data_IF_706501266256
#
_entry.id   IF_706501266256
#
_cell.length_a   1.000
_cell.length_b   1.000
_cell.length_c   1.000
_cell.angle_alpha   90.00
_cell.angle_beta   90.00
_cell.angle_gamma   90.00
#
_symmetry.space_group_name_H-M   'P 1'
#
loop_
_entity.id
_entity.type
_entity.pdbx_description
1 polymer ?
#
# COMPACT_ATOMS: atom_id res chain seq x y z
N UNK A 1 -23.05 -6.12 -2.06
CA UNK A 1 -21.68 -5.84 -2.57
C UNK A 1 -21.18 -5.09 -1.64
N UNK A 2 -21.09 -5.99 -0.80
CA UNK A 2 -20.04 -5.67 1.11
C UNK A 2 -18.92 -5.12 0.53
N UNK A 3 -19.15 -3.24 0.84
CA UNK A 3 -17.97 -2.67 0.57
C UNK A 3 -17.47 -3.18 2.22
N UNK A 4 -15.86 -3.43 2.31
CA UNK A 4 -15.04 -3.57 3.35
C UNK A 4 -14.98 -2.29 3.83
N UNK A 5 -15.79 -1.89 4.75
CA UNK A 5 -16.00 -0.73 5.33
C UNK A 5 -14.58 -0.33 5.73
N UNK A 6 -13.20 -0.85 5.84
CA UNK A 6 -11.99 -0.61 5.98
C UNK A 6 -10.86 -0.04 5.15
N UNK A 7 -11.97 0.50 4.18
CA UNK A 7 -11.14 0.98 2.94
C UNK A 7 -9.29 0.31 2.04
N UNK A 8 -9.47 -1.64 2.99
CA UNK A 8 -8.56 -2.21 2.35
C UNK A 8 -8.56 -2.79 0.98
N UNK A 9 -6.91 -2.94 0.00
CA UNK A 9 -7.37 -3.02 -1.21
C UNK A 9 -8.00 -4.43 -1.60
N UNK A 10 -8.72 -4.10 -2.65
CA UNK A 10 -9.26 -5.71 -3.60
C UNK A 10 -8.00 -6.27 -4.14
N UNK A 11 -6.95 -5.33 -5.03
CA UNK A 11 -6.41 -5.16 -5.97
C UNK A 11 -5.39 -4.31 -6.53
N UNK A 12 -4.06 -5.04 -7.18
CA UNK A 12 -3.45 -3.60 -7.62
C UNK A 12 -2.79 -4.32 -8.73
N UNK A 13 -1.56 -3.22 -9.24
CA UNK A 13 -1.11 -3.63 -10.26
C UNK A 13 0.41 -3.11 -10.32
N UNK A 14 1.31 -4.24 -10.34
CA UNK A 14 2.97 -3.90 -10.24
C UNK A 14 3.39 -5.07 -11.63
N UNK A 15 5.01 -3.86 -11.68
CA UNK A 15 5.20 -4.54 -12.55
C UNK A 15 4.69 -5.01 -14.33
N UNK A 16 3.86 -4.49 -14.29
CA UNK A 16 2.43 -4.84 -15.96
C UNK A 16 1.60 -5.73 -15.18
N UNK A 17 1.87 -6.32 -14.66
CA UNK A 17 1.21 -7.72 -13.76
C UNK A 17 -0.31 -6.94 -12.87
N UNK A 18 -1.54 -7.61 -12.76
CA UNK A 18 -2.56 -7.55 -12.01
C UNK A 18 -2.13 -8.27 -11.11
N UNK A 19 -2.99 -8.36 -9.82
CA UNK A 19 -2.52 -8.79 -8.11
C UNK A 19 -3.90 -8.47 -7.92
N UNK A 20 -4.73 -9.96 -7.31
CA UNK A 20 -5.94 -10.18 -6.57
C UNK A 20 -5.60 -10.24 -5.26
N UNK A 21 -6.24 -9.28 -3.74
CA UNK A 21 -5.80 -9.41 -2.73
C UNK A 21 -6.96 -10.57 -2.67
N UNK A 22 -6.13 -11.92 -1.88
CA UNK A 22 -6.83 -13.36 -1.18
C UNK A 22 -7.07 -12.78 -0.14
N UNK A 23 -6.32 -12.16 0.76
CA UNK A 23 -6.50 -11.79 2.36
C UNK A 23 -5.83 -10.45 2.90
N UNK A 24 -6.07 -9.72 3.68
CA UNK A 24 -5.67 -8.95 4.20
C UNK A 24 -5.12 -9.30 5.60
N UNK A 25 -3.61 -9.41 5.62
CA UNK A 25 -3.10 -9.88 6.71
C UNK A 25 -2.40 -9.35 7.80
N UNK A 26 -2.66 -7.67 7.83
CA UNK A 26 -2.20 -6.68 8.65
C UNK A 26 -2.58 -5.22 8.28
N UNK A 27 -3.02 -4.01 8.90
CA UNK A 27 -3.03 -2.91 8.73
C UNK A 27 -2.31 -2.03 10.00
N UNK A 28 -1.75 -1.01 9.32
CA UNK A 28 -0.74 -0.18 10.01
C UNK A 28 -0.65 1.39 9.57
N UNK A 29 -0.51 2.55 10.85
CA UNK A 29 -0.05 3.41 10.15
C UNK A 29 1.43 3.71 10.48
N UNK A 30 1.97 4.26 9.71
CA UNK A 30 3.61 4.52 9.46
C UNK A 30 3.63 6.59 9.66
N UNK A 31 4.56 6.38 10.07
CA UNK A 31 4.66 8.17 10.12
C UNK A 31 5.91 7.97 8.89
N UNK A 32 5.58 8.46 8.38
CA UNK A 32 7.11 9.01 6.87
C UNK A 32 7.57 10.09 7.45
N UNK A 33 9.15 9.33 7.40
CA UNK A 33 9.78 10.56 8.26
C UNK A 33 10.20 11.58 7.42
N UNK A 34 10.03 12.95 8.63
CA UNK A 34 10.23 14.52 7.75
C UNK A 34 11.49 14.21 6.97
N UNK A 35 12.40 13.73 6.83
CA UNK A 35 13.56 13.95 6.30
C UNK A 35 13.51 13.55 4.65
N UNK A 36 12.34 13.06 4.35
CA UNK A 36 12.53 13.68 2.33
C UNK A 36 11.67 14.63 2.43
N UNK A 37 10.87 15.42 3.22
CA UNK A 37 9.94 16.26 2.59
C UNK A 37 11.29 18.13 2.90
N UNK A 38 12.35 17.92 3.46
CA UNK A 38 13.32 18.89 3.20
C UNK A 38 13.50 19.04 1.85
N UNK A 39 13.88 18.21 0.84
CA UNK A 39 14.39 18.28 -0.39
C UNK A 39 13.02 19.06 -1.15
N UNK A 40 11.65 19.43 -0.95
CA UNK A 40 10.85 19.78 -1.18
C UNK A 40 10.28 21.28 -0.74
N UNK A 41 11.25 22.43 -1.16
CA UNK A 41 11.00 23.59 -0.28
C UNK A 41 9.24 23.55 -1.08
N UNK A 42 8.60 23.50 0.83
CA UNK A 42 7.43 24.49 1.18
C UNK A 42 6.37 23.13 1.50
N UNK A 43 6.71 21.97 2.03
CA UNK A 43 6.14 21.16 2.73
C UNK A 43 6.05 21.33 4.14
N UNK A 44 5.04 22.52 4.93
CA UNK A 44 4.85 22.49 6.34
C UNK A 44 5.28 21.22 7.08
N UNK A 45 6.51 21.34 7.99
CA UNK A 45 7.40 19.82 8.13
C UNK A 45 6.53 18.74 9.27
N UNK A 46 4.59 18.29 9.26
CA UNK A 46 4.37 17.93 9.69
C UNK A 46 4.89 15.98 9.21
N UNK A 47 5.10 15.27 9.82
CA UNK A 47 5.20 14.05 9.37
C UNK A 47 3.98 13.56 9.03
N UNK A 48 4.26 13.19 7.82
CA UNK A 48 3.19 12.58 6.80
C UNK A 48 2.84 11.36 7.37
N UNK A 49 1.21 10.72 7.94
CA UNK A 49 1.06 9.31 8.13
C UNK A 49 0.77 8.97 7.32
N UNK A 50 0.81 7.63 6.65
CA UNK A 50 0.48 7.06 5.76
C UNK A 50 -0.65 5.38 6.41
N UNK A 51 -1.43 5.10 5.75
CA UNK A 51 -1.92 3.82 5.79
C UNK A 51 -1.38 3.07 5.25
N UNK A 52 -1.03 1.80 6.05
CA UNK A 52 -0.40 0.95 5.48
C UNK A 52 -1.52 -0.77 5.83
N UNK A 53 -1.19 -1.58 4.58
CA UNK A 53 -1.86 -3.09 4.91
C UNK A 53 -0.95 -3.96 4.02
N UNK A 54 -0.58 -4.80 4.86
CA UNK A 54 -0.21 -6.07 3.98
C UNK A 54 -1.02 -7.22 3.60
N UNK A 55 -0.51 -7.81 2.51
CA UNK A 55 -1.99 -8.10 1.55
C UNK A 55 -1.41 -9.65 1.51
N UNK A 56 -1.55 -10.58 1.20
CA UNK A 56 -1.82 -12.00 0.97
C UNK A 56 -2.63 -11.46 -0.72
N UNK A 57 -1.61 -11.26 -1.89
CA UNK A 57 -2.20 -11.61 -3.17
C UNK A 57 -1.65 -12.31 -4.24
N UNK A 58 -2.28 -12.89 -5.28
CA UNK A 58 -2.15 -14.11 -6.34
C UNK A 58 -2.11 -13.14 -8.12
N UNK A 59 -1.10 -13.35 -8.57
CA UNK A 59 -1.37 -12.82 -10.20
C UNK A 59 -2.18 -13.57 -10.86
N UNK A 60 -2.73 -13.18 -12.09
CA UNK A 60 -3.91 -13.91 -12.77
C UNK A 60 -2.75 -15.17 -13.30
N UNK A 61 -1.53 -14.99 -13.12
CA UNK A 61 -0.78 -16.18 -13.91
C UNK A 61 -0.21 -17.26 -12.48
N UNK A 62 -0.44 -17.35 -11.06
CA UNK A 62 -1.06 -18.05 -9.94
C UNK A 62 -0.15 -17.79 -8.85
N UNK A 63 1.27 -16.70 -9.51
CA UNK A 63 2.22 -16.21 -8.87
C UNK A 63 1.52 -15.59 -7.37
N UNK A 64 1.51 -16.05 -6.14
CA UNK A 64 1.14 -16.20 -5.27
C UNK A 64 2.43 -15.09 -4.33
N UNK A 65 2.34 -13.88 -2.95
CA UNK A 65 3.13 -13.25 -2.32
C UNK A 65 2.30 -12.41 -1.18
N UNK A 66 3.43 -11.86 -0.34
CA UNK A 66 2.79 -10.89 0.56
C UNK A 66 3.12 -9.58 0.23
N UNK A 67 2.48 -8.50 0.05
CA UNK A 67 2.84 -7.21 -0.12
C UNK A 67 2.30 -6.20 0.35
N UNK A 68 2.97 -5.03 1.07
CA UNK A 68 2.75 -4.16 1.88
C UNK A 68 2.10 -2.84 1.13
N UNK A 69 1.18 -2.63 1.07
CA UNK A 69 0.34 -1.17 0.17
C UNK A 69 0.70 -0.31 0.88
N UNK A 70 0.36 1.19 0.18
CA UNK A 70 -0.45 1.93 0.74
C UNK A 70 -0.98 2.75 0.01
N UNK A 71 -1.51 3.91 -0.06
CA UNK A 71 -2.69 5.13 -0.72
C UNK A 71 -1.29 5.98 -0.83
N UNK A 72 -0.80 6.82 -1.31
CA UNK A 72 -0.28 7.60 -1.99
C UNK A 72 -1.01 8.39 -2.84
N UNK A 73 -1.60 9.87 -2.63
CA UNK A 73 -1.97 10.87 -3.38
C UNK A 73 -3.51 9.76 -3.85
N UNK A 74 -4.11 9.60 -3.65
CA UNK A 74 -5.35 8.36 -3.89
C UNK A 74 -4.73 7.00 -4.90
N UNK A 75 -3.77 6.77 -4.93
CA UNK A 75 -3.04 5.84 -5.99
C UNK A 75 -2.53 4.78 -4.73
N UNK A 76 -2.85 3.28 -4.97
CA UNK A 76 -2.13 2.33 -4.61
C UNK A 76 -0.84 2.57 -5.30
N UNK A 77 0.16 2.06 -3.69
CA UNK A 77 1.57 1.75 -4.09
C UNK A 77 2.02 1.11 -3.53
N UNK A 78 2.88 -0.11 -4.15
CA UNK A 78 3.78 -0.89 -3.38
C UNK A 78 4.73 -0.53 -2.71
N UNK A 79 4.83 -0.76 -1.38
CA UNK A 79 6.22 -0.06 -0.42
C UNK A 79 6.98 -1.36 -0.29
N UNK A 80 6.50 -2.38 -0.05
CA UNK A 80 7.51 -3.52 -0.07
C UNK A 80 7.08 -5.21 -0.45
N UNK A 81 7.75 -5.90 -1.16
CA UNK A 81 7.16 -7.60 -1.21
C UNK A 81 7.93 -7.97 0.39
N UNK A 82 7.18 -8.58 0.80
CA UNK A 82 7.73 -9.65 2.09
C UNK A 82 8.04 -11.12 1.98
N UNK A 83 8.08 -11.38 0.76
CA UNK A 83 8.33 -12.84 0.32
C UNK A 83 10.16 -12.55 -0.26
#
# INVERSE_FOLDING_TARGET
MTVHESGAPSGFRWNGRHYEVQAVLASWVEATSWWRELGSAGSNGRAAHRDVWRVEAVSRTGTSGVYDLAVVADAWRLLRISD
#
